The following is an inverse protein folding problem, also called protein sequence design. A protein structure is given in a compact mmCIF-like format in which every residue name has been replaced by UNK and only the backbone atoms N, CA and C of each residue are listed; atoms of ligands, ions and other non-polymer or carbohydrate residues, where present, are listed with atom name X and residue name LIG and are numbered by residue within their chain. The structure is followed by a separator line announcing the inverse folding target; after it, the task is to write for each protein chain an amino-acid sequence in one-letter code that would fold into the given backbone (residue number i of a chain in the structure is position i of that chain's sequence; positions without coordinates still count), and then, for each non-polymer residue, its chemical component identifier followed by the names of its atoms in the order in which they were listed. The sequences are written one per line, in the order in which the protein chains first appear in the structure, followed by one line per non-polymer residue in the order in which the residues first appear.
data_IF_869155015332
#
_entry.id   IF_869155015332
#
_cell.length_a   1.000
_cell.length_b   1.000
_cell.length_c   1.000
_cell.angle_alpha   90.00
_cell.angle_beta   90.00
_cell.angle_gamma   90.00
#
_symmetry.space_group_name_H-M   'P 1'
#
loop_
_entity.id
_entity.type
_entity.pdbx_description
1 polymer ?
#
# COMPACT_ATOMS: atom_id res chain seq x y z
N UNK A 1 -18.75 13.48 -18.91
CA UNK A 1 -19.90 14.80 -19.11
C UNK A 1 -19.01 16.24 -18.42
N UNK A 2 -18.58 16.02 -16.96
CA UNK A 2 -17.87 17.13 -16.64
C UNK A 2 -16.72 17.73 -17.13
N UNK A 3 -16.56 16.97 -18.16
CA UNK A 3 -14.99 17.39 -18.92
C UNK A 3 -15.03 19.07 -20.28
N UNK A 4 -16.33 19.42 -20.50
CA UNK A 4 -16.10 19.83 -21.76
C UNK A 4 -16.21 21.41 -21.52
N UNK A 5 -16.45 21.76 -20.22
CA UNK A 5 -16.78 22.84 -19.66
C UNK A 5 -15.61 23.59 -19.37
N UNK A 6 -13.99 23.47 -18.81
CA UNK A 6 -13.70 24.27 -18.53
C UNK A 6 -12.07 24.10 -19.32
N UNK A 7 -12.56 23.42 -20.43
CA UNK A 7 -11.12 24.01 -21.81
C UNK A 7 -9.98 23.35 -20.97
N UNK A 8 -8.96 23.15 -20.11
CA UNK A 8 -8.07 22.11 -19.79
C UNK A 8 -8.15 20.50 -20.58
N UNK A 9 -6.34 20.48 -20.92
CA UNK A 9 -6.73 18.60 -21.51
C UNK A 9 -7.00 17.84 -21.08
N UNK A 10 -7.26 17.03 -21.66
CA UNK A 10 -8.06 15.70 -20.53
C UNK A 10 -6.93 15.01 -19.76
N UNK A 11 -5.74 15.74 -19.85
CA UNK A 11 -4.14 15.07 -19.16
C UNK A 11 -4.54 15.53 -17.88
N UNK A 12 -4.65 17.14 -18.09
CA UNK A 12 -4.55 17.78 -16.53
C UNK A 12 -5.20 17.65 -15.67
N UNK A 13 -6.85 17.58 -16.34
CA UNK A 13 -7.72 17.21 -15.57
C UNK A 13 -7.50 15.69 -14.90
N UNK A 14 -6.91 14.81 -15.81
CA UNK A 14 -7.03 13.50 -14.67
C UNK A 14 -5.71 13.75 -13.41
N UNK A 15 -5.37 14.83 -13.71
CA UNK A 15 -4.13 15.10 -12.70
C UNK A 15 -4.59 15.81 -11.43
N UNK A 16 -5.54 16.82 -11.69
CA UNK A 16 -6.60 17.31 -11.06
C UNK A 16 -6.93 16.20 -9.99
N UNK A 17 -7.78 15.26 -10.85
CA UNK A 17 -8.75 14.61 -10.53
C UNK A 17 -8.19 13.29 -9.42
N UNK A 18 -6.65 12.61 -9.65
CA UNK A 18 -5.48 12.01 -8.60
C UNK A 18 -5.36 13.16 -7.62
N UNK A 19 -4.34 14.15 -7.77
CA UNK A 19 -4.46 15.15 -6.62
C UNK A 19 -5.91 14.96 -5.99
N UNK A 20 -7.03 15.27 -5.91
CA UNK A 20 -7.98 15.39 -5.15
C UNK A 20 -8.08 14.50 -4.40
N UNK A 21 -8.34 12.80 -5.05
CA UNK A 21 -8.23 11.54 -4.65
C UNK A 21 -7.16 11.25 -3.55
N UNK A 22 -6.09 11.57 -3.98
CA UNK A 22 -4.96 11.07 -2.92
C UNK A 22 -5.10 12.17 -1.74
N UNK A 23 -5.50 13.42 -1.80
CA UNK A 23 -5.77 14.31 -0.72
C UNK A 23 -6.74 13.72 0.36
N UNK A 24 -8.15 12.89 -0.52
CA UNK A 24 -8.81 12.50 0.76
C UNK A 24 -8.60 11.18 1.25
N UNK A 25 -7.48 10.52 0.37
CA UNK A 25 -6.57 9.27 1.27
C UNK A 25 -5.97 9.90 2.27
N UNK A 26 -5.27 11.01 2.20
CA UNK A 26 -4.39 11.18 2.92
C UNK A 26 -5.03 11.81 4.45
N UNK A 27 -6.11 12.45 4.53
CA UNK A 27 -7.38 13.34 5.12
C UNK A 27 -8.11 11.54 5.70
N UNK A 28 -8.05 10.73 4.93
CA UNK A 28 -9.09 9.56 5.75
C UNK A 28 -7.93 8.63 6.28
N UNK A 29 -6.60 9.01 6.13
CA UNK A 29 -5.15 8.03 6.67
C UNK A 29 -5.38 9.00 7.99
N UNK A 30 -5.11 10.40 7.99
CA UNK A 30 -4.74 10.76 8.97
C UNK A 30 -5.91 10.41 10.19
N UNK A 31 -7.34 10.45 9.54
CA UNK A 31 -8.01 10.13 10.85
C UNK A 31 -8.52 8.51 10.97
N UNK A 32 -7.73 7.31 10.33
CA UNK A 32 -7.77 6.39 10.69
C UNK A 32 -6.71 6.11 11.75
N UNK A 33 -5.40 6.97 11.57
CA UNK A 33 -4.13 6.71 12.54
C UNK A 33 -4.95 7.29 13.81
N UNK A 34 -5.81 7.87 14.39
CA UNK A 34 -6.30 9.37 15.26
C UNK A 34 -7.81 7.85 15.44
N UNK A 35 -8.10 7.52 14.93
CA UNK A 35 -8.96 6.37 15.52
C UNK A 35 -8.20 5.09 16.47
N UNK A 36 -7.65 4.52 15.25
CA UNK A 36 -6.85 3.19 15.58
C UNK A 36 -5.67 3.92 17.52
N UNK A 37 -5.60 4.79 17.73
CA UNK A 37 -4.49 5.21 19.06
C UNK A 37 -5.87 5.23 19.88
N UNK A 38 -7.00 5.53 19.70
CA UNK A 38 -8.27 5.80 20.81
C UNK A 38 -8.85 4.11 20.73
N UNK A 39 -8.37 3.15 19.79
CA UNK A 39 -8.96 1.69 20.17
C UNK A 39 -7.90 1.10 20.69
N UNK A 40 -6.36 1.31 20.24
CA UNK A 40 -5.00 0.94 21.31
C UNK A 40 -5.82 1.22 22.58
N UNK A 41 -5.70 2.77 23.04
CA UNK A 41 -6.10 2.93 24.71
C UNK A 41 -7.68 2.38 25.31
N UNK A 42 -8.53 2.22 24.12
CA UNK A 42 -9.77 1.76 25.02
C UNK A 42 -10.07 0.10 25.04
N UNK A 43 -9.37 -0.39 23.92
CA UNK A 43 -9.59 -1.85 23.69
C UNK A 43 -8.41 -2.45 24.48
N UNK A 44 -8.28 -3.57 25.32
CA UNK A 44 -7.28 -4.08 26.61
C UNK A 44 -6.67 -5.03 25.27
N UNK A 45 -6.81 -4.92 24.21
CA UNK A 45 -5.90 -5.61 22.98
C UNK A 45 -4.39 -5.34 23.24
N UNK A 46 -3.90 -3.97 23.60
CA UNK A 46 -2.78 -3.44 23.70
C UNK A 46 -2.35 -2.67 22.50
N UNK A 47 -1.50 -1.47 22.51
CA UNK A 47 -0.97 -0.76 21.15
C UNK A 47 -0.40 -1.58 20.21
N UNK A 48 0.54 -2.21 20.81
CA UNK A 48 1.24 -3.14 19.35
C UNK A 48 -0.06 -3.58 18.90
N UNK A 49 -0.55 -4.54 19.36
CA UNK A 49 -1.91 -4.92 18.37
C UNK A 49 -2.30 -4.02 17.67
N UNK A 50 -3.01 -3.32 18.09
CA UNK A 50 -3.71 -2.80 17.23
C UNK A 50 -3.05 -1.74 16.25
N UNK A 51 -2.00 -1.13 16.06
CA UNK A 51 -1.21 -1.11 15.65
C UNK A 51 -0.73 -2.16 14.69
N UNK A 52 -0.26 -3.34 14.88
CA UNK A 52 0.08 -4.19 14.19
C UNK A 52 -1.27 -4.88 12.81
N UNK A 53 -2.23 -5.42 13.93
CA UNK A 53 -3.63 -5.92 13.16
C UNK A 53 -4.39 -5.22 12.38
N UNK A 54 -4.63 -4.08 12.86
CA UNK A 54 -5.89 -2.94 12.45
C UNK A 54 -5.39 -1.95 11.29
N UNK A 55 -4.49 -1.64 11.98
CA UNK A 55 -3.60 -0.48 11.78
C UNK A 55 -2.82 -0.52 9.86
N UNK A 56 -2.05 -2.07 10.05
CA UNK A 56 -1.66 -2.21 8.84
C UNK A 56 -2.09 -2.88 7.98
N UNK A 57 -3.39 -3.55 8.65
CA UNK A 57 -4.30 -3.99 7.20
C UNK A 57 -5.32 -2.79 6.84
N UNK A 58 -5.62 -2.33 7.56
CA UNK A 58 -6.55 -0.90 7.06
C UNK A 58 -5.60 -0.07 5.98
N UNK A 59 -4.21 0.22 6.35
CA UNK A 59 -3.65 0.49 5.63
C UNK A 59 -3.35 0.54 4.00
N UNK A 60 -2.85 -1.30 4.20
CA UNK A 60 -2.47 -1.80 2.89
C UNK A 60 -3.78 -2.41 2.36
N UNK A 61 -5.23 -1.93 2.61
CA UNK A 61 -6.25 -2.74 1.97
C UNK A 61 -6.38 -1.64 0.32
N UNK A 62 -6.38 -0.30 0.50
CA UNK A 62 -5.85 0.26 -1.13
C UNK A 62 -5.10 -0.30 -1.55
N UNK A 63 -4.05 -0.29 -1.05
CA UNK A 63 -2.89 -1.57 -2.38
C UNK A 63 -3.26 -3.31 -2.71
N UNK A 64 -4.23 -3.75 -1.77
CA UNK A 64 -4.79 -5.02 -2.62
C UNK A 64 -5.96 -4.14 -3.45
N UNK A 65 -6.88 -3.57 -2.97
CA UNK A 65 -7.88 -2.80 -3.91
C UNK A 65 -7.32 -2.86 -5.01
N UNK A 66 -6.41 -1.91 -5.54
CA UNK A 66 -5.55 -1.24 -6.06
C UNK A 66 -4.74 -2.16 -7.25
N UNK A 67 -4.18 -3.37 -6.28
CA UNK A 67 -3.69 -3.75 -7.77
C UNK A 67 -4.96 -5.35 -7.90
N UNK A 68 -6.18 -5.65 -7.44
CA UNK A 68 -6.83 -6.42 -7.42
C UNK A 68 -7.74 -5.42 -8.78
N UNK A 69 -8.33 -4.11 -8.87
CA UNK A 69 -9.10 -3.18 -9.39
C UNK A 69 -8.28 -3.01 -11.19
N UNK A 70 -7.07 -3.37 -10.80
CA UNK A 70 -5.94 -3.33 -11.88
C UNK A 70 -6.19 -4.36 -12.83
N UNK A 71 -6.28 -5.32 -12.12
CA UNK A 71 -6.72 -6.98 -13.08
C UNK A 71 -8.56 -6.93 -13.32
N UNK A 72 -8.67 -6.33 -12.41
CA UNK A 72 -10.44 -7.40 -12.57
C UNK A 72 -11.70 -5.67 -13.12
N UNK A 73 -11.01 -4.97 -13.13
CA UNK A 73 -11.96 -3.52 -13.28
C UNK A 73 -11.50 -3.09 -14.81
N UNK A 74 -10.04 -2.73 -14.66
CA UNK A 74 -9.25 -1.98 -15.86
C UNK A 74 -8.70 -3.33 -16.91
N UNK A 75 -8.83 -4.25 -16.54
CA UNK A 75 -7.98 -5.21 -17.46
C UNK A 75 -6.25 -4.87 -17.44
N UNK A 76 -5.64 -4.16 -17.07
CA UNK A 76 -4.90 -4.13 -16.46
C UNK A 76 -3.38 -4.64 -16.08
N UNK A 77 -2.64 -6.03 -15.93
CA UNK A 77 -1.71 -6.44 -15.21
C UNK A 77 -0.83 -5.57 -15.40
N UNK A 78 -0.04 -4.82 -16.35
CA UNK A 78 1.20 -4.04 -15.81
C UNK A 78 0.83 -3.05 -14.77
N UNK A 79 -0.32 -2.56 -14.56
CA UNK A 79 -0.40 -1.46 -13.79
C UNK A 79 -0.94 -2.09 -12.18
N UNK A 80 -1.06 -3.62 -12.23
CA UNK A 80 -1.05 -4.30 -11.02
C UNK A 80 0.44 -4.41 -10.52
N UNK A 81 1.20 -5.01 -11.30
CA UNK A 81 2.79 -5.65 -10.83
C UNK A 81 3.31 -4.00 -10.84
N UNK A 82 3.12 -3.27 -11.42
CA UNK A 82 3.53 -1.82 -11.08
C UNK A 82 2.98 -1.33 -9.89
N UNK A 83 1.93 -1.60 -9.00
CA UNK A 83 1.35 -0.97 -8.22
C UNK A 83 2.10 -1.98 -6.89
N UNK A 84 1.99 -2.89 -7.26
CA UNK A 84 2.96 -4.24 -6.03
C UNK A 84 4.40 -3.75 -6.00
N UNK A 85 5.31 -3.80 -7.07
CA UNK A 85 6.31 -3.61 -6.94
C UNK A 85 6.42 -1.81 -6.39
N UNK A 86 5.76 -1.06 -6.89
CA UNK A 86 6.13 0.40 -6.58
C UNK A 86 6.30 0.95 -5.22
N UNK A 87 4.85 0.44 -4.97
CA UNK A 87 4.44 0.36 -3.39
C UNK A 87 5.52 0.12 -2.47
N UNK A 88 6.50 -0.79 -2.45
CA UNK A 88 7.30 -1.24 -2.42
C UNK A 88 8.17 -0.77 -2.09
N UNK A 89 8.63 -0.02 -3.39
CA UNK A 89 9.90 1.06 -3.36
C UNK A 89 9.74 2.06 -2.39
N UNK A 90 8.67 2.41 -2.48
CA UNK A 90 7.86 3.61 -1.99
C UNK A 90 7.99 3.69 -0.66
N UNK A 91 7.41 2.26 -0.19
CA UNK A 91 7.42 1.87 1.47
C UNK A 91 8.99 2.14 1.80
N UNK A 92 10.09 1.83 1.16
CA UNK A 92 11.19 1.73 1.62
C UNK A 92 11.88 3.17 1.58
N UNK A 93 11.34 3.83 0.79
CA UNK A 93 11.92 5.85 0.30
C UNK A 93 11.02 6.16 1.41
N UNK A 94 9.98 6.31 2.07
CA UNK A 94 9.51 6.77 3.50
C UNK A 94 10.54 6.44 4.29
N UNK A 95 11.31 5.44 4.69
CA UNK A 95 12.06 4.79 5.66
C UNK A 95 13.83 5.92 5.78
N UNK A 96 13.97 6.18 4.34
CA UNK A 96 14.86 7.17 3.82
C UNK A 96 14.54 8.40 4.20
N UNK A 97 13.65 9.08 4.17
CA UNK A 97 12.93 9.92 4.43
C UNK A 97 12.82 10.59 6.03
N UNK A 98 12.59 9.40 7.11
CA UNK A 98 12.52 9.16 8.05
C UNK A 98 13.88 9.48 8.61
N UNK A 99 15.00 8.60 8.22
CA UNK A 99 16.26 8.83 8.35
C UNK A 99 16.91 10.67 8.53
N UNK A 100 16.18 10.77 7.30
CA UNK A 100 16.69 12.19 7.39
C UNK A 100 16.04 13.50 7.94
N UNK A 101 14.67 13.26 8.63
CA UNK A 101 13.54 14.15 8.96
C UNK A 101 14.27 13.98 10.43
N UNK A 102 14.40 12.29 11.08
CA UNK A 102 14.90 12.44 12.85
C UNK A 102 15.92 13.42 12.77
N UNK A 103 17.21 12.51 11.91
CA UNK A 103 18.98 13.44 12.53
C UNK A 103 19.11 12.51 13.55
N UNK A 104 18.82 11.55 13.97
CA UNK A 104 19.02 10.80 15.06
C UNK A 104 20.23 9.39 15.04
N UNK A 105 20.68 9.66 13.52
CA UNK A 105 21.16 8.45 12.91
C UNK A 105 20.58 7.67 12.02
N UNK A 106 21.05 6.48 11.35
CA UNK A 106 19.90 5.33 10.73
C UNK A 106 19.20 4.19 11.43
N UNK A 107 17.52 4.65 10.94
CA UNK A 107 16.73 4.03 11.85
C UNK A 107 16.97 2.31 12.26
N UNK A 108 17.61 2.01 10.52
CA UNK A 108 18.39 0.47 10.70
C UNK A 108 19.09 0.19 11.98
N UNK A 109 20.00 0.89 12.24
CA UNK A 109 20.49 0.24 13.99
C UNK A 109 20.00 0.56 14.88
N UNK A 110 18.68 0.57 15.15
CA UNK A 110 18.04 0.81 16.29
C UNK A 110 16.70 -0.19 16.07
N UNK A 111 16.48 -0.82 15.25
CA UNK A 111 15.72 -1.62 14.76
C UNK A 111 15.62 -3.25 15.40
N UNK A 112 14.88 -4.06 16.08
CA UNK A 112 14.93 -5.27 16.69
C UNK A 112 15.92 -6.35 15.88
N UNK A 113 16.66 -7.18 16.12
CA UNK A 113 17.05 -8.29 15.27
C UNK A 113 15.42 -8.96 15.09
N UNK A 114 14.92 -9.27 15.87
CA UNK A 114 13.60 -9.57 15.09
C UNK A 114 13.05 -9.69 13.75
N UNK A 115 12.79 -8.22 13.40
CA UNK A 115 12.80 -8.14 12.04
C UNK A 115 13.89 -8.85 11.24
N UNK A 116 14.83 -9.18 11.04
CA UNK A 116 15.75 -10.00 10.32
C UNK A 116 14.31 -11.24 9.14
N UNK A 117 13.94 -12.59 10.09
CA UNK A 117 13.01 -12.84 9.68
C UNK A 117 12.00 -12.45 8.53
N UNK A 118 11.34 -11.67 8.95
CA UNK A 118 10.28 -11.19 8.26
C UNK A 118 10.71 -10.37 7.31
N UNK A 119 11.49 -9.79 6.98
CA UNK A 119 12.08 -8.88 6.26
C UNK A 119 13.14 -9.98 5.45
N UNK A 120 13.60 -10.60 5.83
CA UNK A 120 14.61 -12.02 4.54
C UNK A 120 13.15 -12.78 4.05
N UNK A 121 12.13 -13.38 4.60
CA UNK A 121 11.18 -13.68 4.31
C UNK A 121 10.68 -12.93 2.65
N UNK A 122 10.02 -11.84 2.83
CA UNK A 122 9.36 -10.87 1.88
C UNK A 122 10.33 -10.38 1.16
N UNK A 123 11.94 -10.52 1.07
CA UNK A 123 13.07 -10.03 -0.08
C UNK A 123 12.27 -11.42 -0.83
N UNK A 124 12.72 -12.12 -0.24
CA UNK A 124 12.60 -13.75 -0.80
C UNK A 124 11.17 -14.08 -2.14
N UNK A 125 9.96 -13.48 -1.42
CA UNK A 125 8.49 -13.83 -1.67
C UNK A 125 8.62 -12.44 -2.95
N UNK A 126 9.25 -11.47 -2.57
CA UNK A 126 9.15 -10.49 -3.75
C UNK A 126 10.21 -10.67 -5.17
N UNK A 127 11.08 -11.68 -4.83
CA UNK A 127 12.26 -11.80 -5.50
C UNK A 127 11.55 -13.14 -6.87
N UNK A 128 10.64 -13.75 -5.80
CA UNK A 128 10.10 -15.21 -6.81
C UNK A 128 8.77 -14.62 -7.17
N UNK A 129 8.45 -13.54 -6.87
CA UNK A 129 7.16 -12.66 -7.99
C UNK A 129 8.29 -12.18 -8.93
N UNK A 130 9.20 -10.91 -8.61
CA UNK A 130 10.19 -10.70 -9.59
C UNK A 130 10.34 -11.71 -10.59
N UNK A 131 11.17 -12.66 -10.35
CA UNK A 131 11.44 -14.39 -10.97
C UNK A 131 10.45 -14.37 -12.45
N UNK A 132 9.00 -14.63 -11.78
CA UNK A 132 8.20 -15.21 -11.99
C UNK A 132 7.71 -13.80 -13.53
N UNK A 133 8.18 -12.86 -13.32
CA UNK A 133 7.67 -11.65 -14.53
C UNK A 133 8.69 -12.17 -15.13
N UNK A 134 10.27 -12.07 -14.94
CA UNK A 134 11.23 -12.27 -15.81
C UNK A 134 11.33 -13.44 -16.48
N UNK A 135 10.63 -14.82 -16.21
CA UNK A 135 10.57 -15.78 -16.86
C UNK A 135 9.39 -15.80 -17.99
N UNK A 136 8.51 -14.88 -17.56
CA UNK A 136 7.46 -14.45 -18.45
C UNK A 136 7.78 -13.96 -19.81
N UNK A 137 8.91 -13.21 -19.40
CA UNK A 137 9.64 -12.46 -20.76
C UNK A 137 10.54 -12.76 -21.36
N UNK A 138 11.29 -14.18 -21.01
CA UNK A 138 11.99 -14.49 -21.70
C UNK A 138 11.39 -15.31 -22.89
N UNK A 139 12.38 -15.06 -24.16
CA UNK A 139 11.75 -15.77 -25.36
C UNK A 139 11.85 -17.42 -25.31
N UNK A 140 10.91 -17.63 -25.46
CA UNK A 140 10.19 -19.45 -25.95
C UNK A 140 10.20 -19.61 -24.60
N UNK A 141 9.81 -18.95 -23.52
CA UNK A 141 9.66 -19.60 -22.01
C UNK A 141 8.11 -19.18 -21.24
N UNK A 142 7.66 -18.22 -22.28
CA UNK A 142 6.11 -17.75 -22.17
C UNK A 142 4.78 -18.84 -22.07
N UNK A 143 4.92 -19.94 -22.74
CA UNK A 143 4.24 -21.01 -22.45
C UNK A 143 4.01 -22.05 -20.93
N UNK A 144 5.47 -22.20 -20.73
CA UNK A 144 5.70 -22.38 -19.40
C UNK A 144 5.03 -22.09 -18.48
N UNK A 145 5.44 -20.46 -18.40
CA UNK A 145 4.62 -19.78 -17.73
C UNK A 145 2.92 -19.86 -17.37
N UNK A 146 2.63 -19.61 -18.43
CA UNK A 146 1.34 -19.74 -19.36
C UNK A 146 0.79 -21.46 -18.21
N UNK A 147 1.16 -22.11 -18.71
CA UNK A 147 0.96 -23.67 -17.72
C UNK A 147 1.04 -23.83 -16.49
N UNK A 148 2.21 -23.47 -16.21
CA UNK A 148 2.83 -23.55 -14.62
C UNK A 148 3.01 -22.50 -13.81
N UNK A 149 2.92 -20.99 -14.14
CA UNK A 149 2.55 -19.89 -13.78
C UNK A 149 2.03 -19.54 -12.53
N UNK A 150 0.95 -20.47 -11.86
CA UNK A 150 0.50 -21.07 -10.65
C UNK A 150 0.98 -21.70 -9.87
N UNK A 151 2.18 -22.76 -10.53
CA UNK A 151 3.29 -23.09 -9.28
C UNK A 151 4.09 -21.98 -8.37
N UNK A 152 4.06 -20.71 -8.96
CA UNK A 152 4.82 -19.39 -8.59
C UNK A 152 3.66 -18.58 -7.26
N UNK A 153 2.76 -18.85 -7.90
CA UNK A 153 1.21 -17.90 -7.29
C UNK A 153 1.70 -18.93 -5.63
N UNK A 154 1.13 -20.30 -6.10
CA UNK A 154 1.43 -21.24 -4.42
C UNK A 154 2.89 -21.46 -3.72
N UNK A 155 3.68 -20.69 -4.40
CA UNK A 155 5.39 -20.85 -3.95
C UNK A 155 5.02 -19.29 -2.98
N UNK A 156 4.36 -18.36 -3.50
CA UNK A 156 4.25 -16.89 -3.01
C UNK A 156 2.84 -16.96 -1.38
N UNK A 157 2.02 -17.68 -1.93
CA UNK A 157 0.67 -18.42 -1.06
C UNK A 157 1.39 -18.79 0.50
N UNK A 158 1.86 -20.24 -0.44
CA UNK A 158 2.32 -21.07 0.61
C UNK A 158 3.37 -20.09 1.20
N UNK A 159 4.29 -19.71 1.32
CA UNK A 159 5.80 -18.73 1.86
C UNK A 159 5.13 -17.46 2.51
N UNK A 160 4.25 -17.29 2.40
CA UNK A 160 3.39 -16.04 3.02
C UNK A 160 2.83 -16.85 4.25
N UNK A 161 2.23 -18.12 4.50
CA UNK A 161 1.78 -18.62 5.33
C UNK A 161 2.58 -19.07 6.18
N UNK A 162 3.90 -19.60 5.88
CA UNK A 162 4.73 -19.84 6.78
C UNK A 162 5.67 -18.69 7.13
N UNK A 163 5.41 -17.37 6.65
CA UNK A 163 6.26 -16.29 7.75
C UNK A 163 5.38 -16.26 8.56
N UNK A 164 4.02 -15.88 8.00
CA UNK A 164 2.98 -15.44 9.34
C UNK A 164 3.09 -16.48 10.51
N UNK A 165 3.32 -18.11 10.05
CA UNK A 165 3.16 -18.92 11.25
C UNK A 165 4.32 -18.59 11.94
N UNK A 166 5.84 -18.04 11.67
CA UNK A 166 6.93 -17.88 11.81
C UNK A 166 6.94 -17.07 13.18
N UNK A 167 6.33 -15.54 12.41
CA UNK A 167 6.36 -14.37 13.05
C UNK A 167 5.42 -14.67 14.25
N UNK A 168 4.42 -14.98 14.03
CA UNK A 168 3.95 -15.66 15.73
C UNK A 168 4.56 -16.01 16.21
N UNK A 169 5.31 -17.34 16.30
CA UNK A 169 5.77 -18.15 16.78
C UNK A 169 6.93 -17.02 17.40
N UNK A 170 7.61 -16.49 17.10
CA UNK A 170 8.64 -15.59 17.47
C UNK A 170 7.60 -14.36 18.67
N UNK A 171 6.84 -13.76 18.29
CA UNK A 171 5.98 -12.92 18.88
C UNK A 171 5.45 -13.41 20.21
N UNK A 172 4.99 -14.37 20.21
CA UNK A 172 3.98 -14.83 21.41
C UNK A 172 4.94 -15.45 22.30
N UNK A 173 6.25 -15.16 21.68
CA UNK A 173 7.03 -15.46 23.00
C UNK A 173 7.10 -14.41 24.22
N UNK A 174 7.29 -13.09 23.28
CA UNK A 174 7.61 -12.06 23.63
C UNK A 174 6.77 -10.84 24.22
N UNK A 175 5.47 -11.45 23.68
CA UNK A 175 4.16 -10.27 24.41
C UNK A 175 3.81 -10.45 25.87
N UNK A 176 4.63 -11.48 26.85
CA UNK A 176 4.60 -11.45 28.20
C UNK A 176 4.68 -10.31 28.95
N UNK A 177 5.20 -9.44 28.81
CA UNK A 177 5.61 -8.33 29.69
C UNK A 177 5.72 -6.96 29.33
N UNK A 178 4.96 -6.40 28.00
CA UNK A 178 4.32 -4.97 27.80
C UNK A 178 3.13 -4.24 29.15
N UNK A 179 3.62 -3.19 29.86
CA UNK A 179 3.00 -2.19 30.41
C UNK A 179 1.38 -1.72 29.69
N UNK A 180 0.47 -1.90 30.27
CA UNK A 180 -0.59 -0.91 29.59
C UNK A 180 -0.29 0.20 29.37
N UNK A 181 -0.48 1.09 28.02
CA UNK A 181 -0.71 2.79 27.51
C UNK A 181 -1.20 3.08 28.73
N UNK A 182 -0.77 4.32 29.37
CA UNK A 182 -1.35 5.49 29.78
C UNK A 182 -2.48 6.25 28.76
N UNK A 183 -3.78 6.14 29.51
CA UNK A 183 -4.85 6.67 29.02
C UNK A 183 -4.97 8.42 28.61
N UNK A 184 -5.20 8.90 27.09
CA UNK A 184 -4.69 9.93 26.93
C UNK A 184 -6.16 10.60 26.26
N UNK A 185 -6.91 9.72 25.76
CA UNK A 185 -8.10 10.46 24.74
C UNK A 185 -9.60 9.78 25.37
N UNK A 186 -9.68 10.63 26.67
CA UNK A 186 -11.13 10.88 27.45
C UNK A 186 -12.05 10.72 26.32
N UNK A 187 -12.35 11.32 25.86
CA UNK A 187 -13.84 12.16 24.86
C UNK A 187 -14.36 11.00 24.16
N UNK A 188 -14.06 9.97 23.27
CA UNK A 188 -14.25 9.39 22.11
C UNK A 188 -14.52 8.45 23.09
N UNK A 189 -16.06 7.93 22.79
CA UNK A 189 -16.24 6.83 23.12
C UNK A 189 -15.99 5.35 22.04
N UNK A 190 -15.53 4.17 22.67
CA UNK A 190 -15.31 2.93 21.48
C UNK A 190 -16.45 2.76 20.81
N UNK A 191 -17.72 2.84 20.81
CA UNK A 191 -17.95 2.64 19.35
C UNK A 191 -18.42 3.88 18.59
N UNK A 192 -17.43 5.12 19.00
CA UNK A 192 -17.54 5.95 17.94
C UNK A 192 -15.95 5.44 17.19
N UNK A 193 -15.17 5.03 18.09
CA UNK A 193 -13.84 4.73 17.55
C UNK A 193 -13.90 4.12 16.30
N UNK A 194 -14.43 2.80 16.33
CA UNK A 194 -15.01 1.81 16.13
C UNK A 194 -15.58 2.08 14.57
N UNK A 195 -16.46 3.06 14.46
CA UNK A 195 -17.48 3.75 13.22
C UNK A 195 -16.44 4.33 12.84
N UNK A 196 -15.90 5.18 13.22
CA UNK A 196 -14.45 6.16 12.87
C UNK A 196 -13.44 5.56 11.75
N UNK A 197 -13.21 4.11 12.95
CA UNK A 197 -11.73 3.68 11.92
C UNK A 197 -12.59 3.12 10.47
N UNK A 198 -13.81 1.82 10.98
CA UNK A 198 -14.19 1.37 9.87
C UNK A 198 -14.63 2.42 8.50
N UNK A 199 -15.15 3.80 8.70
CA UNK A 199 -15.34 4.88 7.74
C UNK A 199 -14.38 5.37 7.40
N UNK A 200 -13.19 5.22 8.03
CA UNK A 200 -11.73 5.68 7.15
C UNK A 200 -11.23 4.64 6.39
N UNK A 201 -11.29 3.47 7.00
CA UNK A 201 -11.00 2.65 5.97
C UNK A 201 -11.48 2.22 4.91
N UNK A 202 -12.73 2.13 4.82
CA UNK A 202 -14.25 2.36 3.65
C UNK A 202 -13.11 3.31 2.86
N UNK A 203 -13.42 4.47 3.23
CA UNK A 203 -13.11 5.64 2.40
C UNK A 203 -11.65 5.54 1.68
N UNK A 204 -10.97 4.69 2.13
CA UNK A 204 -9.38 4.79 1.51
C UNK A 204 -9.80 3.78 0.49
N UNK A 205 -10.58 2.63 0.79
CA UNK A 205 -10.46 1.30 0.22
C UNK A 205 -11.44 2.21 -1.46
N UNK A 206 -12.81 2.85 -1.05
CA UNK A 206 -13.31 3.16 -2.23
C UNK A 206 -12.76 4.17 -3.18
N UNK A 207 -11.93 5.32 -2.38
CA UNK A 207 -10.79 6.13 -3.17
C UNK A 207 -9.50 5.30 -4.03
N UNK A 208 -8.92 3.71 -3.44
CA UNK A 208 -8.33 3.24 -3.61
C UNK A 208 -8.72 3.01 -5.27
N UNK A 209 -10.05 2.21 -5.38
CA UNK A 209 -10.38 1.49 -6.49
C UNK A 209 -10.94 3.20 -7.32
N UNK A 210 -11.29 4.23 -6.96
CA UNK A 210 -11.39 4.89 -8.08
C UNK A 210 -9.80 5.81 -8.62
N UNK A 211 -8.89 5.64 -7.36
CA UNK A 211 -7.68 5.96 -8.08
C UNK A 211 -7.19 4.57 -9.21
N UNK A 212 -7.59 3.68 -9.39
CA UNK A 212 -7.17 2.91 -10.30
C UNK A 212 -7.78 3.41 -12.01
N UNK A 213 -8.98 3.40 -11.79
CA UNK A 213 -9.32 3.87 -13.13
C UNK A 213 -8.97 5.66 -13.51
N UNK A 214 -8.60 6.07 -12.59
CA UNK A 214 -7.85 7.34 -12.65
C UNK A 214 -6.29 7.49 -13.14
N UNK A 215 -5.99 6.41 -12.48
CA UNK A 215 -3.99 5.97 -13.28
C UNK A 215 -4.59 5.49 -14.62
N UNK A 216 -5.16 4.17 -14.85
CA UNK A 216 -5.18 4.17 -16.05
C UNK A 216 -5.13 4.91 -16.98
N UNK A 217 -6.35 5.68 -16.68
CA UNK A 217 -6.73 6.63 -18.15
C UNK A 217 -5.47 7.18 -17.90
N UNK A 218 -4.93 8.03 -17.05
CA UNK A 218 -3.48 9.06 -16.86
C UNK A 218 -2.38 8.37 -17.75
N UNK A 219 -2.59 6.88 -17.58
CA UNK A 219 -1.35 6.23 -18.69
C UNK A 219 -1.45 6.20 -19.94
N UNK A 220 -2.73 6.63 -20.54
CA UNK A 220 -2.99 6.79 -21.85
C UNK A 220 -2.84 7.79 -22.38
N UNK A 221 -3.26 8.78 -21.83
CA UNK A 221 -4.08 9.84 -22.32
C UNK A 221 -2.95 10.82 -22.77
N UNK A 222 -2.36 11.02 -23.30
CA UNK A 222 -1.33 12.49 -23.86
C UNK A 222 -1.18 13.60 -22.66
N UNK A 223 -0.19 14.28 -22.35
CA UNK A 223 -0.04 15.32 -22.02
C UNK A 223 0.65 16.42 -22.63
N UNK A 224 -0.20 17.26 -23.32
CA UNK A 224 0.77 18.42 -24.03
C UNK A 224 1.30 19.80 -23.43
N UNK A 225 2.20 20.24 -22.90
CA UNK A 225 2.86 20.97 -22.86
C UNK A 225 3.58 21.94 -23.44
N UNK A 226 3.79 22.96 -24.34
CA UNK A 226 4.76 23.53 -24.66
C UNK A 226 5.10 23.02 -25.97
N UNK A 227 4.55 22.20 -26.59
CA UNK A 227 4.82 21.61 -27.48
C UNK A 227 5.54 20.19 -27.88
N UNK A 228 5.45 19.81 -26.01
CA UNK A 228 5.83 18.37 -26.07
C UNK A 228 4.99 17.59 -25.83
N UNK A 229 4.79 16.42 -26.31
CA UNK A 229 3.61 14.91 -25.97
C UNK A 229 4.18 14.06 -25.04
N UNK A 230 3.86 13.85 -24.31
CA UNK A 230 4.03 12.61 -23.12
C UNK A 230 2.71 11.99 -22.65
N UNK A 231 3.51 10.56 -22.46
CA UNK A 231 2.39 9.71 -22.25
C UNK A 231 3.08 8.55 -21.67
N UNK A 232 2.61 8.82 -20.24
CA UNK A 232 3.71 7.68 -19.01
C UNK A 232 3.49 6.24 -19.44
N UNK A 233 2.55 5.61 -20.37
CA UNK A 233 2.63 4.18 -20.25
C UNK A 233 1.75 3.48 -18.79
N UNK A 234 1.55 2.42 -19.21
CA UNK A 234 0.80 1.89 -17.82
C UNK A 234 1.77 0.85 -16.87
N UNK A 235 2.91 0.57 -17.09
CA UNK A 235 3.90 0.41 -16.22
C UNK A 235 4.39 1.33 -15.37
N UNK A 236 4.74 2.34 -15.95
CA UNK A 236 5.09 3.90 -15.27
C UNK A 236 4.32 4.29 -14.40
N UNK A 237 3.13 4.24 -14.86
CA UNK A 237 1.89 4.95 -14.29
C UNK A 237 1.30 3.95 -12.96
N UNK A 238 1.54 2.45 -13.02
CA UNK A 238 1.84 1.77 -11.80
C UNK A 238 2.43 2.24 -11.17
N UNK A 239 3.52 1.94 -11.29
CA UNK A 239 5.28 1.82 -10.13
C UNK A 239 4.92 3.64 -9.81
N UNK A 240 4.46 4.74 -10.35
CA UNK A 240 4.85 5.68 -9.29
C UNK A 240 3.43 6.43 -9.15
N UNK A 241 2.52 6.53 -9.96
CA UNK A 241 1.30 7.21 -9.30
C UNK A 241 0.23 6.18 -8.89
N UNK A 242 -0.11 5.12 -9.55
CA UNK A 242 -0.89 4.21 -8.36
C UNK A 242 -0.19 3.86 -6.90
N UNK A 243 1.22 3.64 -7.06
CA UNK A 243 2.03 2.38 -5.73
C UNK A 243 1.69 4.43 -5.16
N UNK A 244 2.42 5.21 -4.99
CA UNK A 244 2.16 6.20 -4.17
C UNK A 244 1.22 6.59 -4.18
N UNK A 245 0.42 6.04 -4.42
CA UNK A 245 -1.00 7.22 -3.72
C UNK A 245 -1.80 6.12 -3.07
N UNK A 246 -1.76 4.74 -3.48
CA UNK A 246 -2.47 3.56 -2.36
C UNK A 246 -1.48 3.47 -1.29
N UNK A 247 -0.28 4.00 -1.09
CA UNK A 247 1.01 3.74 -0.19
C UNK A 247 0.58 5.28 0.87
N UNK A 248 -0.01 6.24 0.37
CA UNK A 248 -0.01 7.27 1.27
C UNK A 248 -0.68 7.15 2.72
N UNK A 249 -1.65 5.95 2.83
CA UNK A 249 -2.17 5.53 4.51
C UNK A 249 -0.60 5.40 5.25
N UNK A 250 -0.51 4.21 4.53
CA UNK A 250 1.19 4.53 5.27
C UNK A 250 1.90 5.44 5.38
N UNK A 251 2.49 6.24 4.77
CA UNK A 251 2.90 7.39 4.94
C UNK A 251 2.10 8.64 6.00
N UNK A 252 1.29 8.48 6.08
CA UNK A 252 0.29 9.03 7.27
C UNK A 252 0.49 8.64 8.57
N UNK A 253 0.55 7.29 8.41
CA UNK A 253 0.26 6.75 9.78
C UNK A 253 1.59 5.99 10.37
N UNK A 254 2.98 6.46 9.74
CA UNK A 254 4.18 5.75 9.96
C UNK A 254 5.01 6.58 10.66
#
# INVERSE_FOLDING_TARGET
MFAHWFGLESGLWLLVEFLLCAGVVVVAGVKLAHYGDVLAEKTKLGGAWVGLMLLATATSAPELVGSLGAVVMVRQPDLAFGNLFGSNVFNLMIIAVLDVIQRRGPLISTVSPRLVVPASISVILIGVAGAGVALANVPGTGHIVAEWGWLISLTIFLGYLLAARQIFRHERRAQAADPPVPSSHQAVSSRSAWKGFAAATLIIIVAGLWLVQVVDALAVHPFAFGGVRLVFGRTFAGTIFLAAATSLPELVVT
#
